data_IF_476774884468
#
_entry.id   IF_476774884468
#
_cell.length_a   1.000
_cell.length_b   1.000
_cell.length_c   1.000
_cell.angle_alpha   90.00
_cell.angle_beta   90.00
_cell.angle_gamma   90.00
#
_symmetry.space_group_name_H-M   'P 1'
#
loop_
_entity.id
_entity.type
_entity.pdbx_description
1 polymer ?
#
# COMPACT_ATOMS: atom_id res chain seq x y z
N UNK A 1 -11.37 -14.49 -23.32
CA UNK A 1 -11.53 -12.75 -23.66
C UNK A 1 -12.44 -13.15 -22.30
N UNK A 2 -12.61 -12.18 -21.02
CA UNK A 2 -13.14 -12.57 -20.03
C UNK A 2 -14.42 -10.95 -20.51
N UNK A 3 -15.73 -11.21 -20.82
CA UNK A 3 -16.60 -10.19 -20.89
C UNK A 3 -16.09 -8.78 -19.41
N UNK A 4 -16.35 -7.82 -20.52
CA UNK A 4 -16.41 -6.66 -19.40
C UNK A 4 -17.34 -6.53 -18.33
N UNK A 5 -18.88 -6.97 -18.44
CA UNK A 5 -20.19 -7.23 -17.88
C UNK A 5 -19.82 -7.91 -16.38
N UNK A 6 -18.70 -8.77 -15.89
CA UNK A 6 -18.51 -9.96 -14.59
C UNK A 6 -17.99 -9.53 -13.64
N UNK A 7 -17.42 -7.85 -13.92
CA UNK A 7 -17.14 -7.56 -12.57
C UNK A 7 -18.20 -6.82 -11.73
N UNK A 8 -18.55 -7.59 -10.80
CA UNK A 8 -19.14 -7.36 -9.96
C UNK A 8 -18.50 -6.50 -8.30
N UNK A 9 -19.19 -5.49 -8.77
CA UNK A 9 -18.20 -4.47 -7.72
C UNK A 9 -18.82 -4.86 -6.29
N UNK A 10 -19.73 -5.89 -6.20
CA UNK A 10 -20.45 -6.27 -5.30
C UNK A 10 -20.55 -6.56 -3.70
N UNK A 11 -18.68 -6.46 -3.60
CA UNK A 11 -18.17 -6.66 -2.03
C UNK A 11 -17.32 -5.62 -1.97
N UNK A 12 -18.10 -4.17 -1.63
CA UNK A 12 -17.32 -3.21 -0.96
C UNK A 12 -18.05 -3.00 0.42
N UNK A 13 -17.15 -2.40 1.29
CA UNK A 13 -17.47 -2.38 2.63
C UNK A 13 -18.04 -1.20 2.75
N UNK A 14 -18.77 -0.13 1.55
CA UNK A 14 -19.78 0.63 1.42
C UNK A 14 -21.29 0.29 1.65
N UNK A 15 -21.43 -1.26 1.33
CA UNK A 15 -22.29 -2.09 1.42
C UNK A 15 -23.54 -2.38 2.79
N UNK A 16 -22.31 -2.15 3.74
CA UNK A 16 -22.90 -2.27 5.13
C UNK A 16 -23.89 -1.18 5.53
N UNK A 17 -25.15 -1.01 5.77
CA UNK A 17 -25.68 0.17 6.53
C UNK A 17 -24.77 0.92 7.46
N UNK A 18 -24.72 1.78 7.22
CA UNK A 18 -24.68 3.30 8.16
C UNK A 18 -24.93 2.78 9.71
N UNK A 19 -25.00 1.97 10.56
CA UNK A 19 -25.39 1.74 11.41
C UNK A 19 -24.93 2.32 12.63
N UNK A 20 -25.28 3.64 13.04
CA UNK A 20 -24.53 4.10 13.88
C UNK A 20 -22.82 4.48 13.77
N UNK A 21 -22.35 5.23 13.13
CA UNK A 21 -21.17 5.56 12.97
C UNK A 21 -20.96 6.29 14.18
N UNK A 22 -20.33 4.79 15.06
CA UNK A 22 -19.14 5.51 15.95
C UNK A 22 -18.57 5.90 15.66
N UNK A 23 -17.72 7.36 15.95
CA UNK A 23 -16.54 7.87 15.73
C UNK A 23 -15.35 7.44 15.29
N UNK A 24 -15.14 6.78 14.48
CA UNK A 24 -13.86 5.72 14.31
C UNK A 24 -12.31 6.37 15.22
N UNK A 25 -12.34 5.22 15.98
CA UNK A 25 -11.40 5.29 16.97
C UNK A 25 -10.22 6.17 16.45
N UNK A 26 -9.13 7.23 17.07
CA UNK A 26 -8.31 8.11 16.36
C UNK A 26 -6.96 6.86 15.90
N UNK A 27 -6.38 7.28 15.00
CA UNK A 27 -5.84 6.24 14.14
C UNK A 27 -4.48 6.03 15.19
N UNK A 28 -4.95 4.65 15.71
CA UNK A 28 -3.31 4.30 16.86
C UNK A 28 -2.34 4.24 15.98
N UNK A 29 -1.40 4.81 16.78
CA UNK A 29 0.28 5.17 16.49
C UNK A 29 1.35 3.44 15.94
N UNK A 30 0.38 2.56 17.02
CA UNK A 30 1.02 1.22 17.15
C UNK A 30 0.62 0.81 15.87
N UNK A 31 -0.59 1.10 15.10
CA UNK A 31 -0.79 0.36 13.91
C UNK A 31 0.00 1.11 12.46
N UNK A 32 0.78 1.32 12.99
CA UNK A 32 2.26 1.79 12.27
C UNK A 32 3.23 0.27 12.12
N UNK A 33 2.92 -0.19 13.04
CA UNK A 33 4.06 -1.77 12.69
C UNK A 33 3.63 -2.17 11.91
N UNK A 34 1.91 -2.53 11.33
CA UNK A 34 1.53 -3.03 10.06
C UNK A 34 1.77 -2.62 8.92
N UNK A 35 2.37 -1.37 9.00
CA UNK A 35 2.69 -0.82 7.65
C UNK A 35 4.05 -0.94 7.35
N UNK A 36 4.98 -0.93 8.13
CA UNK A 36 6.55 -0.78 8.30
C UNK A 36 6.73 -2.70 7.84
N UNK A 37 5.74 -3.50 8.36
CA UNK A 37 6.23 -4.77 8.41
C UNK A 37 5.43 -5.02 6.90
N UNK A 38 4.51 -4.48 6.42
CA UNK A 38 3.63 -4.64 5.02
C UNK A 38 5.20 -4.16 4.16
N UNK A 39 5.46 -2.65 4.25
CA UNK A 39 6.84 -2.32 3.36
C UNK A 39 8.21 -2.95 3.32
N UNK A 40 8.32 -3.58 4.34
CA UNK A 40 9.98 -4.73 4.76
C UNK A 40 9.63 -6.24 3.98
N UNK A 41 8.15 -6.80 4.22
CA UNK A 41 7.73 -8.17 4.33
C UNK A 41 7.24 -8.37 2.58
N UNK A 42 6.38 -7.08 2.58
CA UNK A 42 5.87 -7.63 0.89
C UNK A 42 6.11 -6.39 -0.06
N UNK A 43 5.99 -5.77 0.28
CA UNK A 43 6.38 -4.66 -1.09
C UNK A 43 8.02 -4.72 -1.81
N UNK A 44 8.96 -5.10 -0.38
CA UNK A 44 10.13 -5.18 -1.09
C UNK A 44 10.30 -6.80 -1.68
N UNK A 45 9.65 -7.83 -1.41
CA UNK A 45 9.39 -8.82 -2.32
C UNK A 45 8.76 -8.99 -3.70
N UNK A 46 7.87 -8.00 -3.57
CA UNK A 46 6.94 -7.66 -4.85
C UNK A 46 8.13 -7.25 -5.93
N UNK A 47 9.32 -6.82 -5.84
CA UNK A 47 10.52 -6.23 -7.11
C UNK A 47 11.00 -7.64 -7.55
N UNK A 48 10.38 -8.41 -7.95
CA UNK A 48 11.10 -9.58 -8.92
C UNK A 48 10.56 -10.51 -8.04
N UNK A 49 9.58 -10.95 -7.19
CA UNK A 49 9.12 -12.28 -6.57
C UNK A 49 8.16 -12.72 -7.51
N UNK A 50 8.21 -13.82 -7.24
CA UNK A 50 6.97 -15.18 -7.93
C UNK A 50 5.71 -14.54 -6.97
N UNK A 51 4.60 -14.18 -8.07
CA UNK A 51 3.78 -13.98 -7.14
C UNK A 51 2.52 -14.29 -6.18
N UNK A 52 3.39 -15.92 -6.56
CA UNK A 52 2.81 -16.84 -5.03
C UNK A 52 3.68 -16.42 -3.83
N UNK A 53 5.06 -16.32 -3.81
CA UNK A 53 5.65 -15.54 -2.25
C UNK A 53 5.07 -13.72 -2.39
N UNK A 54 4.98 -13.43 -3.13
CA UNK A 54 4.65 -11.80 -2.82
C UNK A 54 2.96 -12.44 -2.07
N UNK A 55 2.02 -13.21 -2.74
CA UNK A 55 0.91 -13.73 -1.80
C UNK A 55 1.03 -14.16 0.10
N UNK A 56 2.36 -14.68 -0.35
CA UNK A 56 2.32 -15.66 1.04
C UNK A 56 2.82 -14.90 1.93
N UNK A 57 3.51 -13.99 1.32
CA UNK A 57 4.13 -12.71 2.30
C UNK A 57 2.96 -11.59 2.86
N UNK A 58 1.63 -11.03 1.70
CA UNK A 58 0.87 -10.47 2.22
C UNK A 58 -0.12 -11.17 3.09
N UNK A 59 -0.57 -12.37 3.08
CA UNK A 59 -1.06 -13.36 3.97
C UNK A 59 -0.70 -13.15 5.41
N UNK A 60 0.69 -13.86 5.46
CA UNK A 60 1.47 -13.83 6.75
C UNK A 60 1.29 -12.41 7.57
N UNK A 61 1.43 -11.66 7.04
CA UNK A 61 1.51 -10.13 7.55
C UNK A 61 0.22 -9.74 7.82
N UNK A 62 -0.82 -10.18 7.00
CA UNK A 62 -2.72 -9.91 7.52
C UNK A 62 -2.40 -10.69 8.55
N UNK A 63 -2.72 -11.73 8.42
CA UNK A 63 -3.13 -12.91 9.50
C UNK A 63 -2.02 -12.65 10.62
N UNK A 64 -0.97 -12.48 10.41
CA UNK A 64 -0.14 -11.43 11.74
C UNK A 64 -1.01 -10.35 12.39
N UNK A 65 -0.91 -9.47 11.87
CA UNK A 65 -1.33 -8.57 12.20
C UNK A 65 -3.22 -8.70 13.02
N UNK A 66 -3.89 -9.58 12.17
CA UNK A 66 -5.17 -9.92 13.05
C UNK A 66 -4.93 -10.73 14.58
N UNK A 67 -3.91 -11.72 14.64
CA UNK A 67 -3.67 -12.32 15.76
C UNK A 67 -3.29 -11.61 16.91
N UNK A 68 -2.62 -10.62 16.65
CA UNK A 68 -2.04 -9.61 17.49
C UNK A 68 -3.09 -9.05 18.14
N UNK A 69 -3.92 -8.53 17.48
CA UNK A 69 -5.24 -7.48 18.21
C UNK A 69 -6.04 -8.40 19.12
N UNK A 70 -6.31 -8.57 20.62
CA UNK A 70 -6.82 -9.12 21.76
C UNK A 70 -8.31 -9.37 21.14
N UNK A 71 -8.88 -9.09 20.16
CA UNK A 71 -10.04 -9.89 19.47
C UNK A 71 -10.58 -8.81 18.51
N UNK A 72 -11.40 -9.90 17.79
CA UNK A 72 -11.91 -9.50 16.20
C UNK A 72 -13.09 -8.35 16.82
N UNK A 73 -12.80 -7.21 16.46
CA UNK A 73 -13.80 -5.78 16.38
C UNK A 73 -14.92 -6.03 15.95
N UNK A 74 -16.31 -6.49 16.64
CA UNK A 74 -17.41 -6.72 15.80
C UNK A 74 -17.98 -6.02 14.28
N UNK A 75 -17.08 -4.68 14.44
CA UNK A 75 -17.52 -4.52 13.03
C UNK A 75 -16.90 -5.08 11.82
N UNK A 76 -15.59 -5.20 12.12
CA UNK A 76 -15.00 -6.07 10.87
C UNK A 76 -15.67 -7.55 10.74
N UNK A 77 -15.77 -8.54 12.07
CA UNK A 77 -16.80 -9.94 11.99
C UNK A 77 -17.82 -9.75 11.42
N UNK A 78 -18.78 -8.69 11.55
CA UNK A 78 -20.27 -8.33 10.72
C UNK A 78 -19.99 -8.13 8.89
N UNK A 79 -18.19 -7.14 8.53
CA UNK A 79 -18.01 -7.19 7.09
C UNK A 79 -17.49 -8.55 6.81
N UNK A 80 -17.07 -9.16 7.15
CA UNK A 80 -16.53 -10.53 7.07
C UNK A 80 -17.68 -11.82 6.67
N UNK A 81 -18.30 -11.87 7.92
CA UNK A 81 -19.48 -12.55 7.75
C UNK A 81 -20.26 -12.20 6.29
N UNK A 82 -20.67 -10.68 6.03
CA UNK A 82 -21.34 -10.25 4.40
C UNK A 82 -20.61 -10.86 3.43
N UNK A 83 -19.61 -10.69 3.53
CA UNK A 83 -18.26 -11.29 2.70
C UNK A 83 -18.15 -12.91 2.41
N UNK A 84 -18.26 -13.44 3.50
CA UNK A 84 -18.73 -15.09 3.68
C UNK A 84 -20.00 -15.24 2.88
N UNK A 85 -20.75 -14.21 3.11
CA UNK A 85 -22.46 -15.15 2.31
C UNK A 85 -21.91 -14.21 0.89
N UNK A 86 -21.50 -13.57 0.53
CA UNK A 86 -21.04 -13.08 -0.69
C UNK A 86 -20.41 -14.91 -1.28
N UNK A 87 -19.31 -14.40 -1.25
CA UNK A 87 -18.65 -15.48 -1.58
C UNK A 87 -19.57 -16.86 -1.95
N UNK A 88 -19.95 -17.55 -0.59
CA UNK A 88 -21.01 -18.82 -0.87
C UNK A 88 -22.12 -18.42 -2.26
N UNK A 89 -22.07 -17.26 -3.00
CA UNK A 89 -22.98 -17.12 -4.12
C UNK A 89 -22.46 -17.43 -5.00
N UNK A 90 -21.42 -17.19 -5.50
CA UNK A 90 -20.19 -17.58 -6.66
C UNK A 90 -19.95 -18.91 -6.35
N UNK A 91 -19.58 -19.38 -8.11
CA UNK A 91 -18.86 -20.46 -8.07
C UNK A 91 -17.33 -20.58 -7.83
N UNK A 92 -17.11 -21.62 -7.89
CA UNK A 92 -15.37 -22.57 -8.04
C UNK A 92 -14.36 -21.64 -8.51
N UNK A 93 -14.64 -20.60 -9.60
CA UNK A 93 -13.37 -20.05 -10.56
C UNK A 93 -13.80 -18.70 -10.48
N UNK A 94 -13.67 -18.24 -9.22
CA UNK A 94 -13.48 -17.25 -8.32
C UNK A 94 -12.17 -16.50 -7.83
N UNK A 95 -11.85 -15.46 -8.46
CA UNK A 95 -10.66 -14.93 -7.63
C UNK A 95 -11.33 -13.42 -6.66
N UNK A 96 -11.15 -13.66 -5.68
CA UNK A 96 -11.33 -12.68 -4.39
C UNK A 96 -10.25 -11.93 -4.14
N UNK A 97 -10.41 -10.66 -4.11
CA UNK A 97 -9.64 -9.51 -4.49
C UNK A 97 -10.14 -8.63 -2.84
N UNK A 98 -9.31 -8.95 -1.94
CA UNK A 98 -9.59 -8.33 -0.32
C UNK A 98 -8.62 -7.75 0.27
N UNK A 99 -8.61 -7.52 1.12
CA UNK A 99 -7.59 -6.83 2.35
C UNK A 99 -7.12 -7.78 2.76
N UNK A 100 -5.80 -8.02 2.98
CA UNK A 100 -4.68 -9.57 4.12
C UNK A 100 -5.57 -9.52 4.93
N UNK A 101 -5.97 -8.51 5.93
CA UNK A 101 -6.19 -8.46 7.49
C UNK A 101 -7.49 -9.55 7.04
N UNK A 102 -8.65 -9.05 6.33
CA UNK A 102 -9.55 -10.32 6.22
C UNK A 102 -9.62 -11.52 5.81
N UNK A 103 -8.31 -11.84 5.38
CA UNK A 103 -7.80 -13.52 4.64
C UNK A 103 -8.60 -14.35 5.69
N UNK A 104 -8.34 -14.04 6.64
CA UNK A 104 -8.71 -14.75 8.12
C UNK A 104 -9.80 -15.34 8.07
N UNK A 105 -10.56 -14.47 8.23
CA UNK A 105 -11.86 -14.09 8.85
C UNK A 105 -12.58 -14.56 7.52
N UNK A 106 -12.36 -14.63 6.40
CA UNK A 106 -13.15 -15.44 5.55
C UNK A 106 -12.73 -16.84 5.58
N UNK A 107 -11.94 -17.88 5.96
CA UNK A 107 -11.75 -19.03 6.20
C UNK A 107 -12.78 -20.05 7.01
N UNK A 108 -13.21 -18.81 8.32
CA UNK A 108 -13.67 -19.98 9.09
C UNK A 108 -15.06 -18.70 9.73
N UNK A 109 -16.05 -19.15 9.93
CA UNK A 109 -17.28 -18.29 10.06
C UNK A 109 -18.58 -18.71 9.89
N UNK A 110 -19.92 -18.28 10.45
CA UNK A 110 -21.09 -18.51 9.42
C UNK A 110 -21.19 -17.22 8.67
N UNK A 111 -21.95 -17.41 7.18
CA UNK A 111 -22.19 -16.16 6.71
C UNK A 111 -23.55 -15.67 7.23
N UNK A 112 -23.76 -14.19 6.98
CA UNK A 112 -24.56 -13.53 7.22
C UNK A 112 -25.02 -12.52 6.63
N UNK A 113 -26.44 -12.38 6.07
CA UNK A 113 -27.04 -11.41 5.25
C UNK A 113 -27.46 -10.62 5.72
N UNK A 114 -27.52 -9.20 6.21
CA UNK A 114 -27.86 -8.05 6.66
C UNK A 114 -29.42 -7.90 6.43
N UNK A 115 -30.41 -7.90 7.36
CA UNK A 115 -31.50 -8.24 7.11
C UNK A 115 -32.13 -6.93 7.04
N UNK A 116 -31.79 -5.95 6.56
CA UNK A 116 -32.07 -4.33 5.93
C UNK A 116 -30.46 -4.19 5.34
N UNK A 117 -30.91 -3.52 3.70
CA UNK A 117 -29.67 -2.99 3.17
C UNK A 117 -30.47 -1.48 2.95
N UNK A 118 -29.63 -0.47 3.62
CA UNK A 118 -29.83 1.07 3.31
C UNK A 118 -29.69 1.38 1.71
N UNK A 119 -30.91 1.92 0.97
CA UNK A 119 -30.29 2.58 -0.25
C UNK A 119 -29.09 3.30 -0.34
N UNK A 120 -27.89 2.83 -0.94
CA UNK A 120 -26.97 3.62 -1.43
C UNK A 120 -26.54 4.27 -2.63
N UNK A 121 -26.41 5.91 -2.43
CA UNK A 121 -25.96 6.47 -4.30
C UNK A 121 -24.64 6.15 -4.36
N UNK A 122 -24.03 5.44 -5.44
CA UNK A 122 -22.38 5.27 -5.82
C UNK A 122 -22.32 6.30 -6.77
N UNK A 123 -21.25 6.93 -6.81
CA UNK A 123 -20.86 7.63 -7.77
C UNK A 123 -19.27 7.10 -7.93
N UNK A 124 -18.77 7.62 -9.12
CA UNK A 124 -17.34 7.31 -9.37
C UNK A 124 -16.53 8.53 -9.26
N UNK A 125 -15.88 8.45 -8.20
CA UNK A 125 -15.32 9.79 -8.22
C UNK A 125 -13.58 9.46 -8.70
N UNK A 126 -12.72 10.02 -9.71
CA UNK A 126 -11.26 10.37 -9.78
C UNK A 126 -10.09 10.79 -8.31
N UNK A 127 -9.12 9.70 -8.13
CA UNK A 127 -8.49 10.19 -7.15
C UNK A 127 -6.93 10.67 -7.81
N UNK A 128 -6.59 11.60 -7.70
CA UNK A 128 -5.39 12.33 -7.78
C UNK A 128 -4.03 10.97 -6.91
N UNK A 129 -3.00 11.52 -7.21
CA UNK A 129 -2.22 10.39 -6.32
C UNK A 129 -2.25 11.52 -4.92
N UNK A 130 -2.09 12.31 -4.64
CA UNK A 130 -2.38 13.25 -3.74
C UNK A 130 -3.34 12.78 -2.60
N UNK A 131 -4.41 12.63 -3.42
CA UNK A 131 -5.61 12.05 -2.62
C UNK A 131 -5.68 11.01 -2.22
N UNK A 132 -5.07 9.63 -3.11
CA UNK A 132 -5.05 8.49 -2.59
C UNK A 132 -3.79 8.10 -1.61
N UNK A 133 -2.80 9.02 -1.43
CA UNK A 133 -2.27 8.65 -0.20
C UNK A 133 -2.31 8.87 1.02
N UNK A 134 -2.03 7.74 1.70
CA UNK A 134 -2.48 7.56 3.31
C UNK A 134 -2.44 8.84 3.94
N UNK A 135 -1.58 9.47 3.63
CA UNK A 135 -1.03 10.98 4.83
C UNK A 135 -2.36 11.65 4.34
N UNK A 136 -3.21 11.72 3.11
CA UNK A 136 -3.92 12.48 3.02
C UNK A 136 -5.36 12.57 4.15
N UNK A 137 -5.53 11.33 5.01
CA UNK A 137 -6.56 11.01 5.75
C UNK A 137 -7.08 10.32 5.30
N UNK A 138 -7.41 9.59 3.82
CA UNK A 138 -8.17 8.48 3.70
C UNK A 138 -7.64 7.62 3.86
N UNK A 139 -8.58 6.78 4.62
CA UNK A 139 -8.57 5.68 5.01
C UNK A 139 -8.27 4.26 4.76
N UNK A 140 -8.47 4.19 3.30
CA UNK A 140 -8.07 3.23 2.24
C UNK A 140 -6.50 3.93 1.42
N UNK A 141 -6.44 4.73 2.21
CA UNK A 141 -5.10 5.40 1.20
C UNK A 141 -3.89 4.45 1.33
N UNK A 142 -2.97 4.38 0.22
CA UNK A 142 -1.89 3.50 0.20
C UNK A 142 -0.64 4.64 0.52
N UNK A 143 0.35 4.20 0.82
CA UNK A 143 1.18 4.69 0.92
C UNK A 143 2.37 4.89 -0.47
N UNK A 144 2.85 6.69 -0.60
CA UNK A 144 3.40 6.76 -1.80
C UNK A 144 3.02 6.20 -3.43
N UNK A 145 1.68 6.53 -3.22
CA UNK A 145 0.96 5.47 -4.91
C UNK A 145 1.62 6.37 -6.08
N UNK A 146 2.46 7.29 -6.30
CA UNK A 146 3.22 7.65 -7.56
C UNK A 146 4.33 6.17 -7.34
N UNK A 147 5.05 6.07 -6.27
CA UNK A 147 5.53 4.92 -6.06
C UNK A 147 5.24 3.77 -6.99
N UNK A 148 4.28 3.19 -5.81
CA UNK A 148 3.63 2.06 -6.21
C UNK A 148 2.83 2.21 -8.30
N UNK A 149 2.58 3.22 -8.30
CA UNK A 149 2.29 3.15 -9.55
C UNK A 149 3.51 2.77 -10.52
N UNK A 150 4.44 3.32 -10.57
CA UNK A 150 5.91 3.30 -11.10
C UNK A 150 6.40 1.63 -11.11
N UNK A 151 6.26 1.42 -9.56
CA UNK A 151 6.95 -0.44 -9.40
C UNK A 151 6.12 -1.27 -10.27
N UNK A 152 4.62 -0.66 -10.81
CA UNK A 152 3.62 -1.87 -11.22
C UNK A 152 4.28 -1.73 -12.83
N UNK A 153 4.26 -3.73 -12.81
CA UNK A 153 4.83 -3.95 -14.45
C UNK A 153 6.60 -4.10 -14.21
N UNK A 154 6.92 -3.52 -13.61
CA UNK A 154 8.69 -3.34 -13.82
C UNK A 154 8.86 -5.05 -13.23
N UNK A 155 9.85 -5.87 -14.47
CA UNK A 155 10.78 -6.81 -14.28
C UNK A 155 11.74 -6.21 -13.12
N UNK A 156 12.38 -6.93 -12.67
CA UNK A 156 13.65 -7.44 -11.74
C UNK A 156 14.87 -7.02 -12.60
N UNK A 157 14.72 -6.54 -13.43
CA UNK A 157 15.86 -6.35 -14.70
C UNK A 157 15.66 -4.17 -14.86
N UNK A 158 14.55 -4.07 -14.86
CA UNK A 158 14.17 -2.83 -14.47
C UNK A 158 14.07 -1.96 -13.68
N UNK A 159 14.75 -2.43 -12.24
CA UNK A 159 14.36 -2.14 -11.00
C UNK A 159 15.74 -0.99 -10.86
N UNK A 160 16.70 -1.31 -11.52
CA UNK A 160 17.88 -0.09 -11.13
C UNK A 160 17.46 1.04 -12.27
N UNK A 161 17.28 1.19 -13.41
CA UNK A 161 16.91 2.29 -14.18
C UNK A 161 15.72 2.79 -13.46
N UNK A 162 14.52 1.87 -13.28
CA UNK A 162 13.23 3.22 -12.17
C UNK A 162 14.29 3.78 -10.97
N UNK A 163 14.74 3.17 -10.57
CA UNK A 163 15.08 3.79 -9.06
C UNK A 163 16.27 5.10 -9.54
N UNK A 164 17.18 4.57 -11.03
CA UNK A 164 18.08 5.71 -11.19
C UNK A 164 17.01 6.92 -11.34
N UNK A 165 16.14 6.83 -12.30
CA UNK A 165 14.91 7.02 -12.89
C UNK A 165 14.59 8.31 -11.52
N UNK A 166 13.94 7.74 -10.55
CA UNK A 166 13.07 8.09 -9.60
C UNK A 166 14.79 9.55 -9.06
N UNK A 167 15.50 9.08 -8.42
CA UNK A 167 16.74 9.58 -8.02
C UNK A 167 17.20 10.85 -8.45
N UNK A 168 16.66 10.79 -9.77
CA UNK A 168 17.15 11.65 -10.83
C UNK A 168 16.16 12.83 -11.38
N UNK A 169 14.94 12.40 -10.70
CA UNK A 169 13.47 13.59 -10.83
C UNK A 169 13.29 13.86 -9.64
N UNK A 170 13.74 13.13 -8.22
CA UNK A 170 14.08 14.34 -6.97
C UNK A 170 14.50 15.21 -6.97
N UNK A 171 16.32 15.06 -7.49
CA UNK A 171 17.44 16.04 -7.87
C UNK A 171 16.62 17.15 -9.16
N UNK A 172 16.12 16.75 -10.04
CA UNK A 172 15.48 17.56 -10.64
C UNK A 172 14.78 18.89 -10.04
N UNK A 173 13.83 18.00 -9.50
CA UNK A 173 12.83 18.78 -8.55
C UNK A 173 13.62 19.60 -7.18
N UNK A 174 14.70 19.38 -6.49
CA UNK A 174 15.43 20.30 -5.81
C UNK A 174 15.70 21.08 -6.22
N UNK A 175 16.45 20.99 -7.75
CA UNK A 175 17.13 22.41 -8.44
C UNK A 175 15.92 22.95 -8.92
N UNK A 176 14.83 22.84 -9.08
CA UNK A 176 13.63 23.89 -9.26
C UNK A 176 13.25 24.93 -7.80
N UNK A 177 13.87 23.86 -6.94
CA UNK A 177 13.16 24.90 -5.61
C UNK A 177 14.22 25.43 -4.96
N UNK A 178 15.78 25.49 -6.10
CA UNK A 178 17.11 26.69 -5.65
C UNK A 178 17.53 25.75 -4.75
N UNK A 179 17.70 24.19 -4.37
CA UNK A 179 18.58 23.20 -4.04
C UNK A 179 19.51 23.01 -4.85
N UNK A 180 20.88 22.83 -4.33
CA UNK A 180 21.78 22.13 -5.28
C UNK A 180 22.01 20.38 -5.07
N UNK A 181 21.43 19.73 -6.34
CA UNK A 181 21.60 18.67 -6.65
C UNK A 181 22.17 18.55 -8.17
N UNK A 182 23.85 18.27 -8.07
CA UNK A 182 24.18 17.78 -9.16
C UNK A 182 24.63 16.09 -9.59
N UNK A 183 25.48 16.13 -10.46
CA UNK A 183 25.65 14.81 -10.96
C UNK A 183 26.35 13.88 -9.61
N UNK A 184 27.29 14.30 -8.80
CA UNK A 184 27.81 13.75 -8.21
C UNK A 184 26.65 13.56 -6.66
N UNK A 185 26.07 14.02 -6.64
CA UNK A 185 24.85 13.88 -5.67
C UNK A 185 24.12 12.58 -6.23
N UNK A 186 23.31 13.41 -7.55
CA UNK A 186 22.94 11.62 -8.06
C UNK A 186 23.44 10.45 -7.86
N UNK A 187 24.63 10.40 -8.09
CA UNK A 187 25.57 9.29 -8.35
C UNK A 187 25.81 8.60 -6.60
N UNK A 188 25.98 9.45 -5.88
CA UNK A 188 26.50 9.09 -4.69
C UNK A 188 24.68 8.56 -3.94
N UNK A 189 23.97 8.69 -4.27
CA UNK A 189 22.43 8.66 -3.80
C UNK A 189 22.20 7.41 -4.33
N UNK A 190 22.80 6.93 -5.46
CA UNK A 190 21.69 5.61 -6.18
C UNK A 190 23.35 5.02 -5.47
N UNK A 191 24.00 5.04 -5.37
CA UNK A 191 25.45 4.04 -4.47
C UNK A 191 24.41 4.11 -2.80
N UNK A 192 24.49 4.91 -2.72
CA UNK A 192 24.05 4.72 -1.06
C UNK A 192 22.56 3.96 -1.21
N UNK A 193 21.79 4.23 -2.02
CA UNK A 193 20.59 3.29 -2.30
C UNK A 193 20.80 1.66 -2.28
N UNK A 194 21.82 1.48 -2.75
CA UNK A 194 22.53 -0.20 -3.47
C UNK A 194 23.13 -0.45 -2.24
N UNK A 195 23.89 0.27 -1.63
CA UNK A 195 24.68 -0.38 -0.62
C UNK A 195 23.51 -0.85 0.72
N UNK A 196 22.97 -0.08 1.09
CA UNK A 196 21.55 0.18 1.88
C UNK A 196 20.90 -0.80 1.70
N UNK A 197 20.56 -1.67 0.19
CA UNK A 197 19.99 -2.70 0.02
C UNK A 197 20.65 -4.18 0.13
N UNK A 198 21.86 -4.00 -0.25
CA UNK A 198 23.07 -5.00 0.16
C UNK A 198 23.06 -5.07 1.74
N UNK A 199 23.37 -4.53 2.76
CA UNK A 199 23.71 -4.03 3.88
C UNK A 199 22.66 -4.90 4.57
N UNK A 200 21.29 -4.86 3.90
CA UNK A 200 19.75 -5.53 4.42
C UNK A 200 19.45 -6.46 3.55
N UNK A 201 20.48 -7.27 2.84
CA UNK A 201 20.42 -8.60 2.35
C UNK A 201 19.22 -8.57 1.14
N UNK A 202 18.63 -7.02 0.73
CA UNK A 202 17.39 -7.14 -0.70
C UNK A 202 18.38 -7.30 -1.73
N UNK A 203 17.23 -7.78 -2.67
CA UNK A 203 17.98 -7.89 -3.67
C UNK A 203 17.95 -6.38 -5.00
N UNK A 204 17.16 -6.06 -4.26
CA UNK A 204 17.44 -4.01 -5.10
C UNK A 204 16.58 -3.12 -4.17
N UNK A 205 17.15 -2.25 -4.21
CA UNK A 205 16.38 -0.91 -3.04
C UNK A 205 15.40 -0.85 -3.29
N UNK A 206 14.33 -1.22 -2.22
CA UNK A 206 13.50 -1.23 -2.21
C UNK A 206 12.95 1.16 -1.93
N UNK A 207 11.29 1.21 -1.53
CA UNK A 207 11.27 2.48 -1.23
C UNK A 207 12.17 3.37 0.05
N UNK A 208 12.49 2.40 0.74
CA UNK A 208 12.85 3.03 2.39
C UNK A 208 14.48 3.35 1.78
N UNK A 209 15.10 2.34 1.06
CA UNK A 209 16.83 2.51 0.72
C UNK A 209 16.67 3.46 0.34
N UNK A 210 15.75 3.61 -0.81
CA UNK A 210 15.80 4.95 -2.31
C UNK A 210 15.63 6.40 -0.67
N UNK A 211 14.93 6.80 0.33
CA UNK A 211 14.64 7.84 0.73
C UNK A 211 15.61 8.04 1.90
N UNK A 212 15.70 6.81 2.99
CA UNK A 212 16.87 6.82 3.17
C UNK A 212 18.62 7.43 3.18
N UNK A 213 18.68 7.09 1.58
CA UNK A 213 19.76 7.59 0.56
C UNK A 213 19.73 9.15 0.18
N UNK A 214 18.63 9.45 -0.31
CA UNK A 214 18.18 10.70 -0.57
C UNK A 214 18.58 11.66 0.84
N UNK A 215 17.84 11.50 1.48
CA UNK A 215 18.15 12.12 2.81
C UNK A 215 19.03 12.30 3.33
N UNK A 216 20.15 10.97 3.27
CA UNK A 216 21.96 11.08 3.96
C UNK A 216 22.48 12.22 2.63
N UNK A 217 22.13 12.14 1.69
CA UNK A 217 22.88 12.56 0.84
C UNK A 217 22.51 14.28 0.66
N UNK A 218 21.24 14.34 0.64
CA UNK A 218 20.40 15.93 0.09
C UNK A 218 20.37 16.65 1.29
N UNK A 219 19.95 16.03 2.62
CA UNK A 219 19.85 16.93 3.85
C UNK A 219 20.93 17.11 4.81
N UNK A 220 22.41 16.94 4.19
CA UNK A 220 23.47 17.11 5.15
C UNK A 220 24.01 18.07 4.52
N UNK A 221 23.26 19.52 4.09
CA UNK A 221 23.83 20.88 4.04
C UNK A 221 22.43 21.42 4.43
N UNK A 222 23.03 21.81 6.06
CA UNK A 222 21.92 22.65 6.61
C UNK A 222 20.40 23.07 6.18
N UNK A 223 19.43 22.39 6.92
CA UNK A 223 18.40 22.49 8.10
C UNK A 223 17.49 23.02 6.76
N UNK A 224 16.80 22.49 5.58
CA UNK A 224 15.33 22.59 5.20
C UNK A 224 14.27 20.78 5.50
N UNK A 225 14.20 20.73 6.27
CA UNK A 225 13.25 19.32 6.31
C UNK A 225 12.74 19.03 4.93
N UNK A 226 13.35 18.35 4.34
CA UNK A 226 13.00 17.70 3.53
C UNK A 226 11.67 16.90 3.68
N UNK A 227 10.83 17.24 4.17
CA UNK A 227 9.01 17.00 4.65
C UNK A 227 9.47 16.14 3.75
N UNK A 228 8.72 14.53 4.21
CA UNK A 228 8.22 13.55 3.33
C UNK A 228 7.11 14.11 2.16
N UNK A 229 6.22 15.16 2.66
CA UNK A 229 5.79 15.84 1.48
C UNK A 229 6.04 16.09 0.17
N UNK A 230 7.11 16.35 0.02
CA UNK A 230 7.94 16.89 -0.97
C UNK A 230 8.63 15.71 -2.21
N UNK A 231 8.10 14.50 -1.78
CA UNK A 231 8.07 13.21 -3.36
C UNK A 231 6.65 13.20 -4.00
N UNK A 232 6.04 14.06 -3.76
CA UNK A 232 5.01 14.75 -4.03
C UNK A 232 5.59 15.36 -5.55
N UNK A 233 5.78 14.02 -6.57
CA UNK A 233 6.08 14.65 -8.32
C UNK A 233 4.85 15.00 -8.81
N UNK A 234 5.20 15.98 -9.03
CA UNK A 234 3.60 16.35 -9.74
C UNK A 234 3.57 16.23 -11.20
#
# INVERSE_FOLDING_TARGET
>A
EIAPSDWSSDVCSSDLPAADADPQPPVDVDKLVSAEAWDTKVETLAVGARWQDVRRAALAVGVGTRLAEPGVDPYHARREAHMRARLAELGEKTLVVVGSYHCLGLLDGEPEVPATVSPVNMSLVRYSFAQLDSRSGYASGIRDPYWQQRMLGITSAGVTDLINDVIVDVARECRTQGEPAGTGEIAEAIRCAHDLSRLRGLPNPGRREVLEALNTVFSDRKSTRLNSSHLELS
#
